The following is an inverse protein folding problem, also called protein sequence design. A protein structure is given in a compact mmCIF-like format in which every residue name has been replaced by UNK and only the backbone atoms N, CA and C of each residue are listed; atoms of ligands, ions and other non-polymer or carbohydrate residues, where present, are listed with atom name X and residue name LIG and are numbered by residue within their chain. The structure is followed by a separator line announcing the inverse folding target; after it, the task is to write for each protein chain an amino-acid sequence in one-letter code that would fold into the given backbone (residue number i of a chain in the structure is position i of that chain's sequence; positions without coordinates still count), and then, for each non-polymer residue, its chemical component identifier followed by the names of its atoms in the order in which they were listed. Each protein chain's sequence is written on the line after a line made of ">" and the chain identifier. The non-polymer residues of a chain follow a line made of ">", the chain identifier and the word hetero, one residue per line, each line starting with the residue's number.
data_IF_301177808229
#
_entry.id   IF_301177808229
#
_cell.length_a   1.000
_cell.length_b   1.000
_cell.length_c   1.000
_cell.angle_alpha   90.00
_cell.angle_beta   90.00
_cell.angle_gamma   90.00
#
_symmetry.space_group_name_H-M   'P 1'
#
loop_
_entity.id
_entity.type
_entity.pdbx_description
1 polymer ?
#
# COMPACT_ATOMS: atom_id res chain seq x y z
N UNK A 1 16.61 -8.58 -19.56
CA UNK A 1 15.13 -8.82 -19.14
C UNK A 1 15.03 -9.35 -17.75
N UNK A 2 13.98 -9.19 -17.51
CA UNK A 2 13.13 -8.78 -16.69
C UNK A 2 13.52 -10.27 -15.77
N UNK A 3 14.23 -10.03 -14.32
CA UNK A 3 14.39 -11.34 -13.36
C UNK A 3 13.53 -11.88 -12.69
N UNK A 4 12.33 -11.78 -12.96
CA UNK A 4 10.87 -12.45 -12.78
C UNK A 4 10.27 -13.25 -13.16
N UNK A 5 9.59 -14.35 -13.58
CA UNK A 5 8.80 -15.20 -14.11
C UNK A 5 7.65 -14.55 -14.42
N UNK A 6 7.24 -13.65 -15.46
CA UNK A 6 5.52 -13.10 -15.70
C UNK A 6 4.46 -14.63 -15.84
N UNK A 7 4.74 -15.14 -15.85
CA UNK A 7 3.62 -16.49 -15.42
C UNK A 7 3.52 -17.04 -14.11
N UNK A 8 4.08 -16.68 -13.33
CA UNK A 8 4.43 -16.65 -11.84
C UNK A 8 4.55 -15.38 -11.22
N UNK A 9 3.79 -14.43 -11.28
CA UNK A 9 3.68 -12.63 -11.05
C UNK A 9 4.23 -12.50 -9.45
N UNK A 10 3.73 -13.51 -8.59
CA UNK A 10 3.91 -13.21 -7.21
C UNK A 10 4.75 -14.55 -6.77
N UNK A 11 6.21 -15.09 -7.31
CA UNK A 11 6.26 -15.80 -6.66
C UNK A 11 7.13 -15.90 -5.38
N UNK A 12 7.85 -16.67 -5.21
CA UNK A 12 8.63 -16.84 -3.89
C UNK A 12 9.77 -15.46 -4.00
N UNK A 13 10.53 -16.04 -5.07
CA UNK A 13 11.56 -14.79 -5.20
C UNK A 13 11.40 -13.34 -5.38
N UNK A 14 10.53 -13.50 -6.21
CA UNK A 14 9.33 -11.80 -5.99
C UNK A 14 8.90 -11.13 -4.57
N UNK A 15 8.38 -12.18 -3.92
CA UNK A 15 8.03 -11.84 -2.77
C UNK A 15 9.39 -11.14 -1.56
N UNK A 16 10.10 -12.48 -1.84
CA UNK A 16 11.41 -12.02 -0.96
C UNK A 16 12.19 -11.18 -1.44
N UNK A 17 12.35 -10.95 -2.40
CA UNK A 17 13.14 -9.79 -3.07
C UNK A 17 12.54 -8.29 -2.72
N UNK A 18 11.21 -8.37 -2.72
CA UNK A 18 10.29 -7.40 -2.39
C UNK A 18 10.49 -6.93 -0.37
N UNK A 19 10.51 -8.63 0.33
CA UNK A 19 10.80 -8.39 1.77
C UNK A 19 12.47 -7.76 1.96
N UNK A 20 13.05 -8.30 1.20
CA UNK A 20 14.72 -7.69 1.29
C UNK A 20 14.62 -5.84 1.04
N UNK A 21 13.73 -5.29 0.46
CA UNK A 21 13.89 -3.79 0.14
C UNK A 21 13.23 -3.59 1.59
N UNK A 22 12.19 -4.07 1.94
CA UNK A 22 11.90 -3.22 3.36
C UNK A 22 12.45 -3.85 4.31
N UNK A 23 13.00 -4.80 4.37
CA UNK A 23 13.82 -5.25 5.48
C UNK A 23 14.99 -3.76 5.54
N UNK A 24 15.59 -3.94 4.10
CA UNK A 24 16.88 -2.86 4.12
C UNK A 24 16.51 -1.69 4.80
N UNK A 25 15.72 -1.06 3.98
CA UNK A 25 15.17 0.54 4.61
C UNK A 25 14.79 0.36 6.05
N UNK A 26 14.17 -0.47 6.35
CA UNK A 26 13.98 -0.62 8.20
C UNK A 26 15.67 -0.27 8.79
N UNK A 27 16.32 -1.20 8.44
CA UNK A 27 17.68 -1.16 9.11
C UNK A 27 18.49 -0.08 8.76
N UNK A 28 17.94 1.09 7.78
CA UNK A 28 18.77 2.04 7.30
C UNK A 28 17.94 3.49 8.94
N UNK A 29 16.31 3.43 8.74
CA UNK A 29 16.05 3.70 9.98
C UNK A 29 16.25 3.48 11.14
N UNK A 30 16.43 2.30 11.62
CA UNK A 30 17.23 2.19 12.57
C UNK A 30 18.48 2.79 13.27
N UNK A 31 18.92 3.42 12.30
CA UNK A 31 20.04 4.14 12.96
C UNK A 31 19.53 5.20 13.40
N UNK A 32 18.48 5.95 12.73
CA UNK A 32 17.79 7.55 12.84
C UNK A 32 16.98 6.99 14.51
N UNK A 33 16.05 6.04 14.38
CA UNK A 33 15.20 5.41 15.96
C UNK A 33 16.17 5.59 17.15
N UNK A 34 17.52 4.57 16.82
CA UNK A 34 18.46 4.52 17.88
C UNK A 34 19.15 5.87 18.27
N UNK A 35 18.98 6.82 17.42
CA UNK A 35 19.48 8.07 18.04
C UNK A 35 18.74 9.03 18.78
N UNK A 36 17.40 8.75 18.50
CA UNK A 36 16.38 9.31 19.17
C UNK A 36 16.52 8.42 20.81
N UNK A 37 16.51 7.37 21.22
CA UNK A 37 16.07 7.01 21.78
C UNK A 37 15.54 5.49 21.92
N UNK A 38 16.24 4.68 23.09
CA UNK A 38 16.20 3.06 22.84
C UNK A 38 14.72 2.38 22.92
N UNK A 39 14.03 3.51 23.68
CA UNK A 39 12.71 3.12 24.35
C UNK A 39 11.89 3.17 22.56
N UNK A 40 12.44 3.04 21.64
CA UNK A 40 11.19 3.27 20.50
C UNK A 40 11.73 1.96 19.79
N UNK A 41 12.93 1.15 20.26
CA UNK A 41 13.28 -0.75 19.63
C UNK A 41 11.72 -1.28 19.38
N UNK A 42 10.68 -1.21 20.62
CA UNK A 42 9.53 -2.08 19.89
C UNK A 42 8.37 -1.61 19.14
N UNK A 43 8.15 -0.21 18.85
CA UNK A 43 8.09 0.34 17.38
C UNK A 43 8.45 -0.01 16.22
N UNK A 44 9.61 0.07 15.66
CA UNK A 44 10.92 -0.54 14.75
C UNK A 44 10.47 -2.27 14.71
N UNK A 45 10.52 -2.93 15.74
CA UNK A 45 10.32 -4.42 15.66
C UNK A 45 8.64 -4.68 15.36
N UNK A 46 7.64 -3.82 15.98
CA UNK A 46 6.28 -3.99 15.63
C UNK A 46 6.66 -3.50 13.63
N UNK A 47 6.99 -2.43 13.30
CA UNK A 47 7.13 -2.34 11.83
C UNK A 47 7.79 -3.28 11.18
N UNK A 48 8.62 -3.80 11.73
CA UNK A 48 9.22 -5.19 10.83
C UNK A 48 7.79 -6.53 11.03
N UNK A 49 7.44 -6.93 12.04
CA UNK A 49 6.71 -7.61 12.44
C UNK A 49 5.37 -7.57 11.84
N UNK A 50 5.03 -6.35 10.86
CA UNK A 50 3.51 -6.24 10.67
C UNK A 50 3.89 -5.74 9.20
N UNK A 51 4.80 -5.75 9.11
CA UNK A 51 5.43 -5.52 7.34
C UNK A 51 6.20 -6.97 6.60
N UNK A 52 6.48 -7.88 7.66
CA UNK A 52 6.65 -9.07 7.39
C UNK A 52 5.51 -10.00 6.19
N UNK A 53 5.97 -10.59 5.52
CA UNK A 53 5.11 -11.71 4.62
C UNK A 53 3.88 -10.79 3.59
N UNK A 54 3.26 -11.54 3.48
CA UNK A 54 1.74 -11.32 2.53
C UNK A 54 1.81 -11.62 0.97
N UNK A 55 0.93 -11.60 0.61
CA UNK A 55 1.37 -11.61 -1.03
C UNK A 55 1.58 -11.15 -1.87
N UNK A 56 2.29 -9.73 -1.28
CA UNK A 56 2.95 -8.19 -2.09
C UNK A 56 2.20 -7.84 -3.45
N UNK A 57 1.01 -8.30 -3.51
CA UNK A 57 0.57 -7.87 -4.68
C UNK A 57 0.72 -6.30 -4.73
N UNK A 58 0.37 -5.82 -4.34
CA UNK A 58 0.88 -4.00 -4.59
C UNK A 58 2.38 -3.88 -5.60
N UNK A 59 3.42 -4.21 -4.86
CA UNK A 59 4.56 -4.39 -5.50
C UNK A 59 4.30 -5.18 -6.56
N UNK A 60 4.03 -5.80 -6.84
CA UNK A 60 3.24 -6.72 -8.21
C UNK A 60 2.67 -5.77 -8.98
N UNK A 61 1.64 -5.63 -8.86
CA UNK A 61 1.05 -4.51 -9.75
C UNK A 61 1.84 -3.26 -10.48
N UNK A 62 2.89 -2.88 -9.56
CA UNK A 62 3.81 -2.00 -9.68
C UNK A 62 4.69 -2.26 -10.88
N UNK A 63 5.45 -3.43 -10.60
CA UNK A 63 6.28 -3.81 -10.56
C UNK A 63 6.47 -4.33 -12.26
N UNK A 64 5.19 -5.07 -11.98
CA UNK A 64 4.72 -5.28 -13.94
C UNK A 64 3.82 -4.86 -14.91
N UNK A 65 2.76 -3.65 -13.68
CA UNK A 65 2.89 -2.59 -15.04
C UNK A 65 3.57 -2.15 -15.31
N UNK A 66 5.33 -1.27 -14.89
CA UNK A 66 6.45 -1.50 -15.44
C UNK A 66 6.85 -2.23 -16.68
N UNK A 67 6.96 -3.00 -16.08
CA UNK A 67 7.32 -4.46 -17.02
C UNK A 67 6.82 -4.75 -18.85
N UNK A 68 4.85 -3.84 -18.45
CA UNK A 68 4.58 -4.03 -19.64
C UNK A 68 4.56 -3.02 -20.58
N UNK A 69 5.13 -2.11 -19.82
CA UNK A 69 4.87 -0.31 -20.60
C UNK A 69 6.23 -0.17 -20.89
N UNK A 70 7.59 -0.88 -20.58
CA UNK A 70 9.17 -0.53 -20.59
C UNK A 70 9.53 -0.70 -21.75
N UNK A 71 10.15 -0.69 -22.91
CA UNK A 71 10.68 -0.74 -24.10
C UNK A 71 12.23 -1.48 -23.59
N UNK A 72 12.49 -1.06 -22.92
CA UNK A 72 13.99 -1.88 -21.81
C UNK A 72 13.89 -1.58 -20.09
N UNK A 73 14.00 -2.79 -19.34
CA UNK A 73 13.94 -3.05 -18.12
C UNK A 73 15.17 -1.95 -17.69
N UNK A 74 14.31 -1.09 -16.50
CA UNK A 74 15.44 -0.67 -15.49
C UNK A 74 16.01 -1.58 -14.75
N UNK A 75 17.44 -0.73 -13.67
CA UNK A 75 17.64 -1.62 -13.29
C UNK A 75 16.66 -1.64 -11.73
N UNK A 76 16.38 -2.93 -11.50
CA UNK A 76 15.68 -3.75 -10.51
C UNK A 76 15.54 -3.11 -9.39
N UNK A 77 16.59 -2.93 -8.88
CA UNK A 77 16.61 -2.74 -7.26
C UNK A 77 15.88 -1.18 -7.04
N UNK A 78 15.80 -0.30 -8.38
CA UNK A 78 15.38 1.40 -8.16
C UNK A 78 13.38 0.72 -8.28
N UNK A 79 13.22 -0.02 -8.94
CA UNK A 79 11.60 -0.60 -9.56
C UNK A 79 11.33 -1.62 -8.07
N UNK A 80 12.15 -2.17 -7.47
CA UNK A 80 11.77 -2.91 -6.82
C UNK A 80 11.65 -1.97 -5.63
N UNK A 81 12.13 -1.14 -4.86
CA UNK A 81 12.23 -0.12 -4.18
C UNK A 81 11.51 0.34 -4.06
N UNK A 82 11.11 1.03 -5.39
CA UNK A 82 9.83 1.97 -5.56
C UNK A 82 8.53 1.47 -5.13
N UNK A 83 8.46 -0.29 -6.11
CA UNK A 83 7.46 -0.83 -5.94
C UNK A 83 6.83 -1.37 -4.18
N UNK A 84 7.93 -1.76 -3.51
CA UNK A 84 7.83 -2.54 -2.04
C UNK A 84 7.51 -1.17 -1.34
N UNK A 85 7.63 0.09 -1.58
CA UNK A 85 7.51 1.32 -0.46
C UNK A 85 5.71 0.92 -0.41
N UNK A 86 5.06 0.89 -1.78
CA UNK A 86 3.40 0.54 -1.54
C UNK A 86 3.69 -0.52 -0.24
N UNK A 87 4.07 -1.34 0.59
CA UNK A 87 3.56 -2.34 1.42
C UNK A 87 3.80 -1.11 2.92
N UNK A 88 4.39 -0.05 2.72
CA UNK A 88 4.39 0.34 3.80
C UNK A 88 2.94 1.39 3.76
N UNK A 89 2.55 2.29 2.75
CA UNK A 89 0.99 2.57 2.54
C UNK A 89 -0.03 1.54 3.45
N UNK A 90 0.26 0.11 2.82
CA UNK A 90 -0.97 -0.89 3.04
C UNK A 90 -0.43 -1.46 4.18
N UNK A 91 0.34 -1.38 4.82
CA UNK A 91 0.33 -1.60 6.32
C UNK A 91 -0.29 -0.34 7.26
N UNK A 92 0.09 0.60 6.52
CA UNK A 92 -0.36 1.94 7.52
C UNK A 92 -1.66 1.83 7.73
N UNK A 93 -2.28 1.79 6.26
CA UNK A 93 -3.71 1.55 6.14
C UNK A 93 -4.44 0.56 7.11
N UNK A 94 -3.74 -0.64 6.98
CA UNK A 94 -4.05 -2.23 7.93
C UNK A 94 -4.00 -1.31 9.58
N UNK A 95 -3.42 -0.92 9.87
CA UNK A 95 -3.07 -0.57 11.36
C UNK A 95 -3.99 0.36 11.88
N UNK A 96 -4.28 1.75 11.16
CA UNK A 96 -5.38 2.58 11.24
C UNK A 96 -6.83 1.78 11.36
N UNK A 97 -7.06 0.82 9.93
CA UNK A 97 -8.39 0.00 9.98
C UNK A 97 -8.72 -1.23 10.89
N UNK A 98 -7.72 -1.54 11.99
CA UNK A 98 -7.43 -2.12 12.96
C UNK A 98 -7.95 -1.60 13.87
N UNK A 99 -7.58 -0.45 14.35
CA UNK A 99 -7.56 0.26 15.09
C UNK A 99 -9.02 0.82 14.90
N UNK A 100 -9.35 1.43 14.05
CA UNK A 100 -11.19 2.15 14.10
C UNK A 100 -12.02 1.15 13.77
N UNK A 101 -11.75 -0.28 13.75
CA UNK A 101 -12.75 -1.33 13.60
C UNK A 101 -12.51 -2.08 15.00
N UNK A 102 -11.87 -1.77 16.00
CA UNK A 102 -11.43 -2.56 17.43
C UNK A 102 -11.60 -3.98 17.24
N UNK A 103 -10.54 -4.29 15.75
CA UNK A 103 -9.82 -5.55 15.70
C UNK A 103 -8.65 -6.21 16.57
N UNK A 104 -8.68 -7.30 17.25
CA UNK A 104 -7.99 -7.84 17.95
C UNK A 104 -6.94 -8.78 16.95
N UNK A 105 -6.98 -9.05 16.58
CA UNK A 105 -5.82 -9.63 15.30
C UNK A 105 -5.98 -9.31 13.89
N UNK A 106 -4.88 -9.68 13.34
CA UNK A 106 -4.85 -9.35 12.18
C UNK A 106 -3.27 -10.18 11.72
N UNK A 107 -4.08 -11.09 10.38
CA UNK A 107 -2.67 -12.33 9.89
C UNK A 107 -2.69 -12.91 11.37
N UNK A 108 -2.85 -13.71 12.68
CA UNK A 108 -2.74 -14.51 13.00
C UNK A 108 -1.67 -14.01 13.88
N UNK A 109 -1.45 -12.86 14.44
CA UNK A 109 -0.99 -11.62 15.46
C UNK A 109 -1.56 -10.62 16.21
N UNK A 110 -1.99 -10.45 17.11
CA UNK A 110 -2.65 -9.58 18.02
C UNK A 110 -2.30 -8.05 16.81
N UNK A 111 -3.39 -7.44 17.04
CA UNK A 111 -3.20 -6.06 16.40
C UNK A 111 -2.44 -4.80 16.79
N UNK A 112 -1.60 -3.84 16.12
CA UNK A 112 -0.93 -2.91 16.79
C UNK A 112 -1.57 -2.18 18.40
N UNK A 113 -2.26 -1.93 18.22
CA UNK A 113 -3.15 -1.39 19.47
C UNK A 113 -3.25 -2.56 20.56
N UNK A 114 -3.58 -3.86 20.13
CA UNK A 114 -3.49 -4.91 21.45
C UNK A 114 -2.29 -5.30 22.05
N UNK A 115 -1.55 -5.43 21.02
CA UNK A 115 0.29 -5.88 20.89
C UNK A 115 0.83 -4.40 22.03
N UNK A 116 0.78 -3.38 21.96
CA UNK A 116 1.19 -2.30 22.69
C UNK A 116 0.23 -2.27 24.26
N UNK A 117 -1.00 -2.57 24.21
CA UNK A 117 -1.94 -2.39 25.04
C UNK A 117 -1.42 -3.79 25.88
N UNK A 118 -0.71 -4.84 25.33
CA UNK A 118 -0.74 -6.07 26.35
C UNK A 118 1.19 -5.43 26.81
N UNK A 119 1.82 -5.03 25.91
CA UNK A 119 3.20 -4.73 26.30
C UNK A 119 3.00 -3.61 27.81
N UNK A 120 2.35 -2.54 27.46
CA UNK A 120 1.91 -1.88 28.65
C UNK A 120 1.47 -2.46 29.77
N UNK A 121 0.73 -3.48 30.02
CA UNK A 121 0.18 -4.36 30.72
C UNK A 121 1.18 -4.73 32.05
N UNK A 122 2.55 -5.66 30.99
CA UNK A 122 3.48 -6.24 31.34
C UNK A 122 4.46 -6.00 31.86
N UNK A 123 4.92 -4.55 31.17
CA UNK A 123 5.84 -3.29 32.02
C UNK A 123 5.23 -2.32 33.37
N UNK A 124 3.89 -2.70 33.85
CA UNK A 124 3.39 -1.93 34.69
C UNK A 124 3.28 -0.45 34.37
N UNK A 125 3.50 -0.09 33.39
CA UNK A 125 2.90 1.48 32.83
C UNK A 125 1.98 2.11 33.69
N UNK A 126 2.40 3.42 33.84
CA UNK A 126 1.42 4.81 34.44
C UNK A 126 0.02 4.67 33.18
N UNK A 127 -1.18 5.02 33.70
CA UNK A 127 -2.44 5.21 33.06
C UNK A 127 -3.04 3.93 32.45
N UNK A 128 -4.28 4.53 31.59
CA UNK A 128 -4.78 3.03 31.09
C UNK A 128 -3.98 2.38 30.00
N UNK A 129 -3.89 1.04 29.87
CA UNK A 129 -2.94 0.11 28.98
C UNK A 129 -3.56 0.12 27.31
N UNK A 130 -4.60 0.11 27.15
CA UNK A 130 -5.89 0.73 26.06
C UNK A 130 -5.56 1.72 25.33
N UNK A 131 -5.66 2.75 25.93
CA UNK A 131 -5.41 4.23 25.51
C UNK A 131 -3.70 4.60 24.71
N UNK A 132 -3.15 3.57 25.97
CA UNK A 132 -1.00 3.82 25.11
C UNK A 132 -1.58 2.92 24.06
N UNK A 133 -1.98 1.53 23.95
CA UNK A 133 -1.72 0.81 22.92
C UNK A 133 -2.31 1.79 21.58
N UNK A 134 -4.07 2.44 21.49
CA UNK A 134 -4.61 2.87 20.59
C UNK A 134 -3.59 3.88 19.98
N UNK A 135 -3.05 4.70 20.63
CA UNK A 135 -1.75 6.14 21.02
C UNK A 135 -0.50 6.27 19.97
N UNK A 136 0.35 4.60 19.88
CA UNK A 136 1.09 3.94 19.70
C UNK A 136 0.53 3.64 17.63
N UNK A 137 -0.32 2.77 18.25
CA UNK A 137 -0.91 2.48 16.52
C UNK A 137 -1.46 3.71 15.85
N UNK A 138 -1.80 4.71 16.35
CA UNK A 138 -1.61 5.76 15.38
C UNK A 138 -0.47 6.27 15.12
N UNK A 139 0.72 6.22 15.93
CA UNK A 139 1.40 6.91 15.80
C UNK A 139 2.86 6.07 14.59
N UNK A 140 2.46 4.77 14.99
CA UNK A 140 3.16 3.99 13.81
C UNK A 140 2.52 3.52 12.78
N UNK A 141 1.60 3.61 12.18
CA UNK A 141 0.05 4.10 11.45
C UNK A 141 0.92 5.28 10.20
N UNK A 142 0.96 6.07 10.98
CA UNK A 142 1.75 7.55 10.72
C UNK A 142 2.96 7.52 10.23
N UNK A 143 4.01 6.82 10.62
CA UNK A 143 5.21 6.55 10.59
C UNK A 143 5.72 5.22 9.63
N UNK A 144 4.69 4.32 8.97
CA UNK A 144 4.65 3.41 7.62
C UNK A 144 4.08 4.47 6.48
N UNK A 145 3.17 5.15 7.20
CA UNK A 145 2.61 6.23 5.88
C UNK A 145 3.95 7.32 5.35
N UNK A 146 4.55 7.90 6.37
CA UNK A 146 6.03 8.93 5.78
C UNK A 146 7.00 8.43 5.03
N UNK A 147 7.05 6.93 6.03
CA UNK A 147 8.34 5.89 4.91
C UNK A 147 7.83 5.21 4.02
N UNK A 148 6.18 5.08 3.57
CA UNK A 148 5.94 4.94 2.19
C UNK A 148 6.73 5.99 1.40
N UNK A 149 6.28 7.49 1.79
CA UNK A 149 6.88 8.38 0.46
C UNK A 149 8.30 8.17 0.81
N UNK A 150 9.36 8.43 1.91
CA UNK A 150 10.35 8.54 1.86
C UNK A 150 11.12 7.12 1.61
N UNK A 151 11.19 6.01 1.16
CA UNK A 151 11.06 5.02 0.48
C UNK A 151 11.29 4.84 -1.20
N UNK A 152 9.53 5.49 -1.72
CA UNK A 152 9.60 5.84 -3.11
C UNK A 152 10.34 6.96 -3.61
N UNK A 153 10.65 8.05 -2.94
CA UNK A 153 10.97 9.28 -3.39
C UNK A 153 13.06 9.13 -3.54
N UNK A 154 13.46 8.19 -2.80
CA UNK A 154 14.88 7.63 -2.30
C UNK A 154 14.69 6.69 -3.71
N UNK A 155 14.33 6.30 -3.63
CA UNK A 155 14.59 5.16 -4.98
C UNK A 155 15.55 5.44 -5.84
N UNK A 156 16.13 4.41 -6.30
CA UNK A 156 17.13 4.60 -7.52
C UNK A 156 17.15 4.37 -8.61
N UNK A 157 15.94 5.41 -9.02
CA UNK A 157 15.20 5.46 -10.36
C UNK A 157 15.24 6.92 -10.75
N UNK A 158 15.25 6.97 -12.22
CA UNK A 158 15.68 8.74 -12.79
C UNK A 158 14.65 9.67 -12.25
N UNK A 159 15.27 10.75 -11.93
CA UNK A 159 14.10 11.83 -11.12
C UNK A 159 13.21 12.29 -11.93
N UNK A 160 12.96 12.27 -13.55
CA UNK A 160 12.11 12.57 -14.28
C UNK A 160 11.12 11.45 -14.14
N UNK A 161 11.14 10.35 -13.94
CA UNK A 161 10.80 8.80 -13.63
C UNK A 161 9.24 9.40 -12.70
N UNK A 162 10.59 9.22 -10.97
CA UNK A 162 9.94 9.70 -10.00
C UNK A 162 8.89 10.62 -9.98
N UNK A 163 9.18 11.87 -10.55
CA UNK A 163 8.36 13.15 -10.91
C UNK A 163 7.18 12.79 -11.36
N UNK A 164 7.41 12.21 -12.57
CA UNK A 164 6.38 11.60 -13.14
C UNK A 164 5.66 10.70 -12.37
N UNK A 165 6.01 9.49 -11.43
CA UNK A 165 4.82 8.77 -10.56
C UNK A 165 4.37 9.25 -9.61
N UNK A 166 5.57 10.20 -8.79
CA UNK A 166 4.87 10.97 -7.71
C UNK A 166 3.54 11.43 -7.73
N UNK A 167 2.77 11.83 -8.21
CA UNK A 167 1.37 12.61 -8.37
C UNK A 167 0.71 11.54 -8.33
N UNK A 168 0.55 10.16 -9.08
CA UNK A 168 -0.31 8.85 -8.94
C UNK A 168 -0.19 8.14 -7.28
N UNK A 169 1.51 8.54 -6.86
CA UNK A 169 0.98 8.10 -5.27
C UNK A 169 0.34 8.97 -4.55
N UNK A 170 0.26 10.27 -4.37
CA UNK A 170 -0.24 11.06 -3.78
C UNK A 170 -2.05 11.03 -4.44
N UNK A 171 -2.41 10.81 -5.50
CA UNK A 171 -3.93 10.66 -5.10
C UNK A 171 -3.83 9.11 -4.57
N UNK A 172 -3.69 8.12 -4.81
CA UNK A 172 -3.85 6.66 -4.20
C UNK A 172 -3.74 6.81 -3.08
N UNK A 173 -2.86 7.66 -2.40
CA UNK A 173 -3.13 7.84 -0.79
C UNK A 173 -4.11 8.75 -0.65
N UNK A 174 -4.40 9.76 -1.22
CA UNK A 174 -5.76 10.28 -0.87
C UNK A 174 -6.63 9.63 -1.21
N UNK A 175 -7.16 8.60 -1.77
CA UNK A 175 -8.06 7.88 -2.80
C UNK A 175 -8.81 6.83 -1.67
N UNK A 176 -7.21 6.19 -1.06
CA UNK A 176 -7.60 5.12 -0.04
C UNK A 176 -7.67 5.52 1.21
N UNK A 177 -7.80 6.84 1.87
CA UNK A 177 -8.12 7.76 2.80
C UNK A 177 -9.39 7.90 2.69
N UNK A 178 -10.00 8.60 1.90
CA UNK A 178 -11.50 9.02 1.35
C UNK A 178 -11.91 7.77 1.37
N UNK A 179 -11.86 6.64 0.73
CA UNK A 179 -12.43 5.49 0.79
C UNK A 179 -12.56 4.45 2.18
N UNK A 180 -11.47 5.14 3.32
CA UNK A 180 -11.94 4.49 4.33
C UNK A 180 -12.87 5.20 5.61
N UNK A 181 -13.15 6.77 4.74
CA UNK A 181 -13.92 7.36 5.08
C UNK A 181 -15.21 7.35 5.07
N UNK A 182 -15.47 7.23 3.67
CA UNK A 182 -16.63 6.37 3.00
C UNK A 182 -17.01 5.22 3.42
N UNK A 183 -16.18 4.19 4.33
CA UNK A 183 -16.52 2.94 4.87
C UNK A 183 -17.01 3.43 6.38
N UNK A 184 -16.05 3.71 7.23
CA UNK A 184 -16.59 4.23 8.41
C UNK A 184 -18.08 4.83 7.94
N UNK A 185 -18.30 6.41 7.27
CA UNK A 185 -19.73 6.69 7.44
C UNK A 185 -20.78 5.46 7.26
N UNK A 186 -20.24 4.63 6.36
CA UNK A 186 -21.59 3.98 5.57
C UNK A 186 -22.09 2.82 7.08
N UNK A 187 -20.71 2.63 7.89
CA UNK A 187 -21.16 1.92 8.88
C UNK A 187 -21.94 2.75 10.34
N UNK A 188 -21.84 3.83 9.96
CA UNK A 188 -21.96 4.56 11.10
C UNK A 188 -23.22 5.29 10.87
N UNK A 189 -24.74 4.65 9.64
CA UNK A 189 -25.61 4.90 9.27
C UNK A 189 -26.21 6.37 9.16
N UNK A 190 -25.08 7.37 9.06
CA UNK A 190 -24.76 8.24 8.26
C UNK A 190 -25.04 8.52 6.38
N UNK A 191 -25.16 7.37 6.11
CA UNK A 191 -25.49 7.29 4.30
C UNK A 191 -26.47 7.20 4.50
N UNK A 192 -27.14 7.82 3.22
CA UNK A 192 -28.78 8.06 3.13
C UNK A 192 -29.35 7.13 3.33
N UNK A 193 -31.09 7.10 3.49
CA UNK A 193 -31.64 6.03 3.99
C UNK A 193 -32.32 4.69 2.54
N UNK A 194 -32.51 5.48 1.55
CA UNK A 194 -32.66 4.60 0.13
C UNK A 194 -31.77 4.03 -0.42
N UNK A 195 -32.48 2.75 -0.96
CA UNK A 195 -31.23 1.51 -1.74
C UNK A 195 -30.67 1.93 -2.42
N UNK A 196 -30.94 3.16 -3.59
CA UNK A 196 -29.95 3.11 -4.59
C UNK A 196 -28.35 4.21 -3.70
N UNK A 197 -28.72 5.12 -3.00
CA UNK A 197 -27.44 5.83 -2.35
C UNK A 197 -26.84 4.63 -1.33
N UNK A 198 -27.37 4.07 -0.92
CA UNK A 198 -26.53 2.86 -0.04
C UNK A 198 -25.35 2.44 -1.48
N UNK A 199 -26.51 1.50 -1.86
CA UNK A 199 -25.32 0.53 -3.17
C UNK A 199 -24.55 1.42 -3.82
N UNK A 200 -24.37 2.70 -4.07
CA UNK A 200 -23.68 3.75 -4.85
C UNK A 200 -22.26 3.78 -3.72
N UNK A 201 -22.56 4.02 -2.37
CA UNK A 201 -21.65 4.01 -1.34
C UNK A 201 -20.54 2.73 -1.20
N UNK A 202 -21.37 1.51 -1.34
CA UNK A 202 -20.77 0.77 -1.25
C UNK A 202 -20.00 0.26 -2.68
N UNK A 203 -20.45 0.66 -3.49
CA UNK A 203 -19.42 1.36 -4.97
C UNK A 203 -18.43 2.07 -5.08
N UNK A 204 -18.79 3.20 -4.00
CA UNK A 204 -17.43 3.99 -4.23
C UNK A 204 -16.43 3.16 -2.98
N UNK A 205 -16.79 2.87 -2.25
CA UNK A 205 -15.79 2.26 -0.92
C UNK A 205 -15.14 0.95 -1.08
N UNK A 206 -15.58 -0.18 -2.84
CA UNK A 206 -14.84 -0.87 -3.41
C UNK A 206 -14.34 -0.18 -3.89
N UNK A 207 -14.23 0.83 -4.74
CA UNK A 207 -12.94 1.33 -5.83
C UNK A 207 -12.46 2.17 -4.92
N UNK A 208 -12.34 2.80 -4.32
CA UNK A 208 -11.08 3.65 -3.72
C UNK A 208 -10.81 3.11 -2.50
N UNK A 209 -11.17 2.05 -1.22
CA UNK A 209 -10.69 1.46 -0.46
C UNK A 209 -9.45 0.48 -1.10
N UNK A 210 -10.50 -0.56 -1.89
CA UNK A 210 -9.63 -1.69 -2.50
C UNK A 210 -9.44 -1.71 -3.47
N UNK A 211 -10.22 -1.34 -4.97
CA UNK A 211 -9.98 -1.67 -6.36
C UNK A 211 -8.81 -0.66 -6.79
N UNK A 212 -8.87 0.54 -6.82
CA UNK A 212 -8.40 1.59 -7.40
C UNK A 212 -6.45 1.31 -6.47
N UNK A 213 -6.62 1.35 -4.95
CA UNK A 213 -5.53 1.80 -4.68
C UNK A 213 -5.01 -0.14 -4.30
N UNK A 214 -5.48 -1.13 -4.78
CA UNK A 214 -4.73 -2.61 -4.94
C UNK A 214 -3.81 -2.66 -6.25
N UNK A 215 -5.19 -2.28 -7.39
CA UNK A 215 -4.79 -2.38 -8.98
C UNK A 215 -4.36 -1.75 -9.73
N UNK A 216 -5.15 -0.52 -9.42
CA UNK A 216 -5.27 0.64 -10.64
C UNK A 216 -4.18 1.54 -9.91
N UNK A 217 -3.56 2.32 -9.14
CA UNK A 217 -2.75 2.94 -8.55
C UNK A 217 -1.35 2.43 -8.94
N UNK A 218 -0.95 1.25 -8.21
CA UNK A 218 0.23 0.26 -8.40
C UNK A 218 0.76 0.22 -9.73
N UNK A 219 -0.48 -0.04 -10.57
CA UNK A 219 -0.58 -0.37 -12.05
C UNK A 219 0.16 1.01 -12.72
N UNK A 220 -0.66 2.08 -12.50
CA UNK A 220 -0.15 3.36 -13.34
C UNK A 220 1.05 3.75 -12.85
N UNK A 221 1.73 3.63 -11.37
CA UNK A 221 2.90 4.13 -10.92
C UNK A 221 3.83 3.51 -11.49
N UNK A 222 3.46 2.11 -12.05
CA UNK A 222 4.80 1.23 -12.76
C UNK A 222 4.70 1.68 -13.81
N UNK A 223 3.92 2.16 -14.92
CA UNK A 223 3.70 2.39 -15.92
C UNK A 223 4.81 3.98 -15.83
N UNK A 224 4.16 5.07 -15.32
CA UNK A 224 4.79 6.42 -14.94
C UNK A 224 6.33 6.19 -14.98
N UNK A 225 7.14 4.95 -13.90
CA UNK A 225 8.22 4.72 -14.11
C UNK A 225 8.83 4.18 -15.10
N UNK A 226 8.33 3.72 -15.76
CA UNK A 226 8.42 3.10 -17.35
C UNK A 226 8.43 4.55 -18.57
N UNK A 227 8.14 5.47 -17.68
CA UNK A 227 8.01 6.60 -18.65
C UNK A 227 6.83 6.67 -20.05
N UNK A 228 6.20 5.83 -19.70
CA UNK A 228 5.17 5.23 -20.78
C UNK A 228 3.63 6.08 -19.91
N UNK A 229 3.66 6.69 -19.67
CA UNK A 229 2.40 7.29 -18.68
C UNK A 229 1.72 7.84 -20.05
N UNK A 230 1.90 8.81 -20.62
CA UNK A 230 1.63 9.63 -21.78
C UNK A 230 0.28 8.48 -23.24
N UNK A 231 1.34 7.72 -23.27
CA UNK A 231 0.87 6.63 -24.39
C UNK A 231 -0.37 5.70 -23.17
N UNK A 232 -0.12 5.37 -22.09
CA UNK A 232 -1.15 4.45 -21.24
C UNK A 232 -2.42 5.56 -21.02
N UNK A 233 -2.55 7.04 -20.71
CA UNK A 233 -3.38 7.64 -20.71
C UNK A 233 -4.46 8.09 -22.19
N UNK A 234 -3.50 7.81 -23.11
CA UNK A 234 -4.51 8.03 -24.78
C UNK A 234 -5.05 6.70 -25.05
N UNK A 235 -4.71 5.66 -24.05
CA UNK A 235 -5.04 4.19 -24.42
C UNK A 235 -6.26 3.73 -23.50
N UNK A 236 -6.26 4.46 -22.47
CA UNK A 236 -6.96 4.10 -21.42
C UNK A 236 -7.18 5.62 -20.63
N UNK A 237 -8.16 6.43 -21.29
CA UNK A 237 -8.39 7.54 -20.63
C UNK A 237 -8.99 7.33 -18.71
N UNK A 238 -7.94 7.92 -18.10
CA UNK A 238 -8.75 8.43 -16.59
C UNK A 238 -10.27 8.70 -15.82
N UNK A 239 -10.48 9.53 -17.27
CA UNK A 239 -11.56 10.40 -17.15
C UNK A 239 -12.84 10.05 -17.29
N UNK A 240 -13.34 8.79 -17.67
CA UNK A 240 -14.58 8.29 -17.40
C UNK A 240 -14.92 7.77 -16.53
N UNK A 241 -16.13 8.99 -15.77
CA UNK A 241 -16.76 8.36 -14.55
C UNK A 241 -17.36 6.73 -15.13
N UNK A 242 -17.70 6.15 -14.03
CA UNK A 242 -18.08 4.45 -14.20
C UNK A 242 -19.63 4.90 -14.64
N UNK A 243 -20.15 5.32 -15.75
CA UNK A 243 -21.50 5.03 -15.87
C UNK A 243 -22.10 4.14 -16.22
N UNK A 244 -21.27 2.37 -16.35
CA UNK A 244 -21.91 1.37 -16.71
C UNK A 244 -20.77 0.06 -15.82
N UNK A 245 -20.75 0.24 -14.59
CA UNK A 245 -20.43 -1.20 -13.90
C UNK A 245 -18.90 -1.71 -13.21
N UNK A 246 -18.64 -2.11 -12.41
CA UNK A 246 -17.31 -2.66 -11.64
C UNK A 246 -16.65 -3.73 -13.13
N UNK A 247 -16.82 -3.70 -14.49
CA UNK A 247 -16.19 -4.26 -15.33
C UNK A 247 -14.95 -3.59 -15.83
N UNK A 248 -14.37 -2.87 -15.76
CA UNK A 248 -12.98 -2.45 -16.89
C UNK A 248 -11.81 -2.62 -16.40
N UNK A 249 -11.67 -2.27 -14.86
CA UNK A 249 -10.30 -2.73 -14.19
C UNK A 249 -9.64 -4.44 -14.33
N UNK A 250 -10.36 -5.38 -14.60
CA UNK A 250 -10.44 -6.18 -14.43
C UNK A 250 -10.24 -6.81 -15.75
N UNK A 251 -11.13 -6.35 -17.04
CA UNK A 251 -10.87 -6.79 -18.53
C UNK A 251 -9.23 -6.53 -18.73
N UNK A 252 -8.44 -5.17 -18.04
CA UNK A 252 -7.29 -4.33 -18.46
C UNK A 252 -6.14 -5.88 -18.60
N UNK A 253 -6.21 -6.67 -17.43
CA UNK A 253 -5.06 -7.23 -16.58
C UNK A 253 -5.53 -8.48 -17.58
N UNK A 254 -6.64 -8.66 -17.91
CA UNK A 254 -6.65 -10.37 -18.94
C UNK A 254 -6.18 -10.85 -20.57
N UNK A 255 -6.32 -8.83 -21.40
CA UNK A 255 -6.32 -8.77 -21.97
C UNK A 255 -4.76 -8.76 -22.18
N UNK A 256 -4.16 -8.26 -21.30
CA UNK A 256 -2.47 -8.27 -21.40
C UNK A 256 -2.00 -9.32 -21.67
N UNK A 257 -2.78 -10.67 -21.11
CA UNK A 257 -2.10 -12.17 -20.87
C UNK A 257 -2.31 -12.68 -22.45
N UNK A 258 -3.11 -12.19 -23.29
CA UNK A 258 -3.54 -13.26 -24.68
C UNK A 258 -2.07 -12.37 -25.60
N UNK A 259 -1.04 -12.87 -26.01
CA UNK A 259 -0.02 -12.04 -26.78
C UNK A 259 -0.61 -13.31 -27.70
N UNK A 260 -0.76 -13.01 -28.99
CA UNK A 260 -1.41 -13.55 -30.00
C UNK A 260 0.09 -14.88 -30.08
N UNK A 261 -0.27 -15.91 -30.97
CA UNK A 261 1.20 -16.89 -31.57
C UNK A 261 1.42 -16.10 -32.69
#
# INVERSE_FOLDING_TARGET
>A
MYPFDPSSPVSADFRDSVSARILSFLDDEKRVIDAIGAELSPVLDAARDYTAGGKRLRPAFCYWGHAAAADQPIEPTGLLQAAASLEFLHVSALVHDDLMDHSDTRRGLPSVHRHFEAAHGIAHGDGPAEQFGCDIAILLGDLLLMWSSQMFTSAPVKADRLAAATPLLDAMRTEVTCGQVLDVTSQSGMAGSDSESALDLVGRVVEYKCASYTVVRPCQIGVALAGALTVYNRRWPTSAPPSDGPSNTATIFLASSATPS
#
